data_IF_243847091872
#
_entry.id   IF_243847091872
#
_cell.length_a   1.000
_cell.length_b   1.000
_cell.length_c   1.000
_cell.angle_alpha   90.00
_cell.angle_beta   90.00
_cell.angle_gamma   90.00
#
_symmetry.space_group_name_H-M   'P 1'
#
loop_
_entity.id
_entity.type
_entity.pdbx_description
1 polymer ?
#
# COMPACT_ATOMS: atom_id res chain seq x y z
N UNK A 1 16.06 -11.35 -19.52
CA UNK A 1 15.49 -9.97 -19.76
C UNK A 1 15.99 -8.87 -19.45
N UNK A 2 16.44 -7.67 -19.84
CA UNK A 2 17.44 -6.46 -19.67
C UNK A 2 16.22 -5.73 -18.85
N UNK A 3 16.32 -5.23 -17.85
CA UNK A 3 15.64 -3.84 -17.56
C UNK A 3 15.35 -2.65 -18.17
N UNK A 4 15.15 -2.02 -19.14
CA UNK A 4 15.13 -0.97 -19.65
C UNK A 4 14.25 -0.24 -18.91
N UNK A 5 14.36 0.97 -18.98
CA UNK A 5 13.40 2.13 -18.58
C UNK A 5 12.81 2.45 -20.68
N UNK A 6 11.39 2.77 -20.05
CA UNK A 6 11.06 3.40 -21.44
C UNK A 6 11.02 4.29 -21.23
N UNK A 7 10.96 5.45 -22.44
CA UNK A 7 11.11 6.75 -22.72
C UNK A 7 10.37 7.66 -21.25
N UNK A 8 9.42 7.32 -20.68
CA UNK A 8 8.70 8.19 -19.26
C UNK A 8 9.15 7.95 -18.49
N UNK A 9 10.22 7.00 -18.21
CA UNK A 9 11.58 6.41 -17.56
C UNK A 9 11.10 5.60 -16.43
N UNK A 10 9.98 4.46 -16.85
CA UNK A 10 9.41 3.62 -15.93
C UNK A 10 10.07 2.31 -16.39
N UNK A 11 10.00 1.51 -15.74
CA UNK A 11 11.24 0.16 -16.06
C UNK A 11 9.91 -0.80 -17.04
N UNK A 12 10.43 -1.88 -17.79
CA UNK A 12 9.46 -2.45 -18.70
C UNK A 12 8.84 -3.57 -17.88
N UNK A 13 9.25 -3.45 -16.37
CA UNK A 13 8.52 -4.74 -15.54
C UNK A 13 7.26 -4.06 -15.26
N UNK A 14 7.33 -2.90 -15.53
CA UNK A 14 5.85 -2.33 -14.52
C UNK A 14 4.38 -2.71 -15.13
N UNK A 15 3.69 -3.55 -14.13
CA UNK A 15 2.13 -3.57 -14.34
C UNK A 15 1.66 -2.82 -13.93
N UNK A 16 0.80 -1.50 -14.46
CA UNK A 16 -0.30 -0.76 -14.70
C UNK A 16 -1.43 -1.06 -13.68
N UNK A 17 -1.65 -0.15 -13.21
CA UNK A 17 -2.83 -0.40 -11.76
C UNK A 17 -2.85 -1.33 -11.06
N UNK A 18 -1.61 -2.13 -10.45
CA UNK A 18 -1.55 -3.34 -9.94
C UNK A 18 -2.18 -3.33 -8.32
N UNK A 19 -2.39 -1.98 -7.47
CA UNK A 19 -3.08 -1.84 -6.34
C UNK A 19 -4.73 -1.70 -6.59
N UNK A 20 -4.97 -1.28 -7.85
CA UNK A 20 -6.52 -1.47 -8.42
C UNK A 20 -6.99 -2.94 -8.01
N UNK A 21 -6.41 -3.97 -8.87
CA UNK A 21 -6.64 -5.46 -8.62
C UNK A 21 -6.37 -5.93 -7.34
N UNK A 22 -5.52 -5.43 -6.37
CA UNK A 22 -5.42 -6.37 -4.97
C UNK A 22 -6.01 -5.54 -4.20
N UNK A 23 -6.79 -4.42 -4.17
CA UNK A 23 -8.03 -3.90 -3.41
C UNK A 23 -9.72 -4.45 -4.42
N UNK A 24 -9.44 -4.91 -5.27
CA UNK A 24 -10.47 -5.76 -5.56
C UNK A 24 -9.89 -7.00 -5.37
N UNK A 25 -9.24 -7.64 -5.21
CA UNK A 25 -9.03 -9.22 -4.29
C UNK A 25 -9.37 -9.05 -2.78
N UNK A 26 -8.72 -7.86 -2.14
CA UNK A 26 -9.46 -7.42 -0.71
C UNK A 26 -10.62 -7.53 -0.39
N UNK A 27 -11.32 -6.83 -1.24
CA UNK A 27 -12.53 -6.40 -1.62
C UNK A 27 -13.33 -7.86 -1.35
N UNK A 28 -13.04 -8.55 -1.82
CA UNK A 28 -13.97 -9.81 -2.51
C UNK A 28 -13.71 -10.71 -1.36
N UNK A 29 -12.61 -10.79 -0.70
CA UNK A 29 -12.12 -11.28 0.82
C UNK A 29 -12.57 -10.73 1.58
N UNK A 30 -12.63 -9.65 1.78
CA UNK A 30 -13.47 -8.98 3.21
C UNK A 30 -14.96 -9.13 2.72
N UNK A 31 -15.53 -8.77 1.93
CA UNK A 31 -17.33 -9.63 1.81
C UNK A 31 -17.30 -11.16 2.19
N UNK A 32 -16.84 -12.19 1.28
CA UNK A 32 -16.29 -13.38 2.23
C UNK A 32 -16.23 -13.11 3.68
N UNK A 33 -15.64 -12.91 4.18
CA UNK A 33 -15.43 -12.99 5.94
C UNK A 33 -16.37 -12.12 6.87
N UNK A 34 -17.00 -11.29 5.93
CA UNK A 34 -18.17 -10.15 6.78
C UNK A 34 -17.05 -9.30 7.12
N UNK A 35 -15.98 -8.53 6.66
CA UNK A 35 -15.00 -7.29 7.10
C UNK A 35 -15.72 -6.23 6.48
N UNK A 36 -15.49 -5.20 7.23
CA UNK A 36 -15.78 -4.02 7.47
C UNK A 36 -15.08 -3.29 6.52
N UNK A 37 -13.64 -3.03 7.12
CA UNK A 37 -12.94 -2.36 7.02
C UNK A 37 -11.47 -3.11 6.35
N UNK A 38 -10.96 -2.29 5.11
CA UNK A 38 -9.78 -2.89 4.44
C UNK A 38 -8.49 -1.49 4.88
N UNK A 39 -7.97 -2.26 5.41
CA UNK A 39 -6.30 -1.30 5.88
C UNK A 39 -5.15 -2.07 4.77
N UNK A 40 -4.79 -0.56 3.90
CA UNK A 40 -3.69 -0.75 3.25
C UNK A 40 -2.64 0.47 3.81
N UNK A 41 -1.07 -0.10 3.59
CA UNK A 41 -0.01 0.70 3.89
C UNK A 41 0.02 1.48 2.70
N UNK A 42 -0.57 1.37 1.29
CA UNK A 42 -0.15 2.28 0.28
C UNK A 42 -0.05 4.00 0.95
N UNK A 43 1.05 4.89 0.62
CA UNK A 43 1.22 6.19 0.64
C UNK A 43 1.57 6.99 -0.38
N UNK A 44 1.51 8.35 -0.66
CA UNK A 44 1.45 9.12 -1.58
C UNK A 44 2.98 10.17 -1.61
N UNK A 45 3.27 9.90 -0.32
CA UNK A 45 4.48 10.73 0.06
C UNK A 45 5.56 9.75 -0.54
N UNK A 46 5.61 8.76 -0.93
CA UNK A 46 6.76 8.10 -1.41
C UNK A 46 7.10 7.84 -2.92
N UNK A 47 8.37 8.47 -3.56
CA UNK A 47 9.01 8.97 -4.72
C UNK A 47 8.22 8.59 -5.58
N UNK A 48 7.60 7.48 -5.87
CA UNK A 48 7.17 6.70 -6.98
C UNK A 48 6.46 7.15 -8.21
N UNK A 49 5.18 7.95 -8.00
CA UNK A 49 4.54 8.72 -8.21
C UNK A 49 3.33 8.20 -8.97
N UNK A 50 2.97 6.35 -8.86
CA UNK A 50 2.33 5.98 -9.37
C UNK A 50 0.54 6.20 -8.87
N UNK A 51 -0.18 6.64 -9.87
CA UNK A 51 -1.63 7.13 -9.56
C UNK A 51 -2.46 5.88 -8.93
N UNK A 52 -2.19 4.78 -8.83
CA UNK A 52 -2.55 4.10 -7.63
C UNK A 52 -2.40 3.84 -6.59
N UNK A 53 -1.66 4.34 -6.29
CA UNK A 53 -1.29 4.62 -4.74
C UNK A 53 -2.03 6.20 -4.03
N UNK A 54 -2.99 7.53 -4.77
CA UNK A 54 -2.96 8.52 -4.53
C UNK A 54 -4.61 8.57 -3.74
N UNK A 55 -4.79 9.19 -2.90
CA UNK A 55 -6.00 9.47 -1.93
C UNK A 55 -7.49 9.40 -2.95
N UNK A 56 -7.22 10.40 -3.81
CA UNK A 56 -7.72 10.23 -4.77
C UNK A 56 -8.72 8.46 -5.17
N UNK A 57 -7.49 8.15 -5.80
CA UNK A 57 -7.59 7.03 -6.22
C UNK A 57 -8.63 5.64 -5.12
N UNK A 58 -7.87 6.17 -4.03
CA UNK A 58 -8.35 4.69 -2.84
C UNK A 58 -9.64 5.63 -2.48
N UNK A 59 -10.11 6.51 -2.38
CA UNK A 59 -11.30 7.19 -2.00
C UNK A 59 -12.62 6.79 -3.12
N UNK A 60 -12.24 7.17 -4.40
CA UNK A 60 -12.83 6.16 -5.67
C UNK A 60 -13.07 4.75 -5.45
N UNK A 61 -11.87 4.04 -5.54
CA UNK A 61 -11.99 2.99 -5.05
C UNK A 61 -12.90 2.18 -3.72
N UNK A 62 -12.96 3.01 -2.85
CA UNK A 62 -14.05 2.13 -1.85
C UNK A 62 -15.64 2.60 -2.29
N UNK A 63 -15.62 3.71 -3.09
CA UNK A 63 -16.92 3.72 -3.57
C UNK A 63 -17.37 2.62 -4.64
N UNK A 64 -16.32 2.50 -5.58
CA UNK A 64 -16.07 1.37 -6.41
C UNK A 64 -16.71 0.29 -5.64
N UNK A 65 -15.75 -0.63 -4.56
CA UNK A 65 -16.06 -1.66 -4.12
C UNK A 65 -17.67 -1.85 -3.70
N UNK A 66 -18.28 -0.48 -3.00
CA UNK A 66 -19.02 -0.39 -1.94
C UNK A 66 -20.20 -0.79 -3.03
N UNK A 67 -20.17 -0.20 -3.74
CA UNK A 67 -21.35 -0.51 -4.69
C UNK A 67 -21.28 -2.05 -5.56
N UNK A 68 -20.30 -2.21 -6.13
CA UNK A 68 -19.85 -3.60 -6.85
C UNK A 68 -20.74 -5.05 -6.23
N UNK A 69 -20.44 -4.64 -4.50
CA UNK A 69 -20.77 -5.48 -3.87
C UNK A 69 -22.01 -5.43 -2.22
N UNK A 70 -22.77 -3.83 -3.16
CA UNK A 70 -23.58 -3.42 -1.74
C UNK A 70 -23.46 -3.75 -0.34
N UNK A 71 -22.70 -3.50 -0.31
CA UNK A 71 -21.77 -3.48 1.13
C UNK A 71 -21.13 -1.89 1.77
N UNK A 72 -20.79 -1.08 2.97
CA UNK A 72 -20.53 0.11 2.98
C UNK A 72 -18.99 -0.67 3.45
N UNK A 73 -17.85 -0.50 2.67
CA UNK A 73 -17.02 -0.73 2.96
C UNK A 73 -16.13 0.58 3.45
N UNK A 74 -14.82 0.46 4.21
CA UNK A 74 -14.24 1.61 4.96
C UNK A 74 -12.49 1.17 4.50
N UNK A 75 -12.03 1.75 2.83
CA UNK A 75 -10.61 1.56 3.02
C UNK A 75 -9.98 2.78 3.57
N UNK A 76 -8.57 1.76 4.77
CA UNK A 76 -8.10 2.82 5.07
C UNK A 76 -6.47 2.80 4.96
N UNK A 77 -5.97 4.19 5.10
CA UNK A 77 -4.72 4.32 4.81
C UNK A 77 -4.25 4.79 5.49
N UNK A 78 -3.34 4.66 6.94
CA UNK A 78 -3.03 5.08 7.75
C UNK A 78 -1.88 6.00 7.45
N UNK A 79 -1.00 5.99 6.68
CA UNK A 79 -0.13 5.86 5.97
C UNK A 79 0.79 7.07 5.28
N UNK A 80 -0.96 7.36 4.47
CA UNK A 80 -1.11 7.81 3.66
C UNK A 80 -0.77 9.75 3.14
N UNK A 81 -0.55 10.64 4.38
CA UNK A 81 0.10 11.13 4.74
C UNK A 81 1.70 11.40 5.51
N UNK A 82 2.01 10.37 6.23
CA UNK A 82 3.39 9.87 6.15
C UNK A 82 4.22 9.75 5.50
N UNK A 83 5.81 10.31 5.75
CA UNK A 83 7.03 10.00 5.69
C UNK A 83 7.37 8.81 6.02
N UNK A 84 8.53 8.45 5.63
CA UNK A 84 9.47 7.27 6.59
C UNK A 84 9.64 7.56 8.05
N UNK A 85 10.15 8.61 8.28
CA UNK A 85 10.37 9.03 9.60
C UNK A 85 9.47 8.98 10.54
N UNK A 86 8.00 9.82 9.94
CA UNK A 86 6.65 10.05 10.59
C UNK A 86 5.82 8.36 10.86
N UNK A 87 6.53 7.85 9.89
CA UNK A 87 6.06 6.17 10.34
C UNK A 87 6.91 5.50 11.02
N UNK A 88 8.37 5.14 11.62
CA UNK A 88 8.39 5.05 12.22
C UNK A 88 8.72 5.88 13.93
N UNK A 89 7.88 6.89 13.60
CA UNK A 89 7.56 7.62 15.01
C UNK A 89 6.09 6.90 15.24
N UNK A 90 5.23 6.84 14.38
CA UNK A 90 4.27 6.48 14.39
C UNK A 90 4.15 4.71 15.05
N UNK A 91 5.44 4.11 15.07
CA UNK A 91 5.77 2.63 15.61
C UNK A 91 6.25 2.96 16.86
N UNK A 92 6.89 4.03 17.01
CA UNK A 92 7.10 4.09 18.48
C UNK A 92 6.12 4.08 19.04
N UNK A 93 5.60 5.76 18.63
CA UNK A 93 3.87 5.51 19.54
C UNK A 93 2.95 4.43 20.38
N UNK A 94 3.21 3.41 19.35
CA UNK A 94 2.55 2.26 19.53
C UNK A 94 3.02 1.23 20.29
N UNK A 95 4.31 1.78 21.14
CA UNK A 95 5.24 0.41 21.62
C UNK A 95 6.09 -0.37 20.60
N UNK A 96 5.67 -0.64 19.41
CA UNK A 96 6.42 -1.20 18.77
C UNK A 96 7.61 -1.42 17.78
N UNK A 97 8.16 -0.34 18.03
CA UNK A 97 9.44 -0.28 17.14
C UNK A 97 10.26 -1.02 17.31
N UNK A 98 10.50 -1.98 18.36
CA UNK A 98 11.78 -2.75 18.36
C UNK A 98 11.01 -3.69 17.71
N UNK A 99 9.50 -4.40 17.61
CA UNK A 99 9.28 -5.35 16.04
C UNK A 99 9.64 -4.87 15.29
N UNK A 100 8.94 -3.82 15.12
CA UNK A 100 8.80 -3.32 13.25
C UNK A 100 10.32 -3.72 12.79
N UNK A 101 11.36 -2.97 13.91
CA UNK A 101 12.85 -2.87 13.47
C UNK A 101 13.31 -4.34 13.24
N UNK A 102 13.37 -4.88 13.97
CA UNK A 102 14.39 -6.43 13.95
C UNK A 102 13.23 -7.58 13.32
N UNK A 103 11.81 -7.47 13.28
CA UNK A 103 11.15 -8.53 12.87
C UNK A 103 10.66 -8.40 11.14
N UNK A 104 10.14 -7.34 10.82
CA UNK A 104 10.52 -6.83 8.86
C UNK A 104 11.14 -7.00 8.02
N UNK A 105 10.81 -7.22 7.02
CA UNK A 105 11.45 -7.83 5.75
C UNK A 105 11.58 -6.12 5.20
N UNK A 106 12.19 -5.18 4.65
CA UNK A 106 11.96 -4.52 3.72
C UNK A 106 13.09 -4.38 3.10
N UNK A 107 14.41 -4.51 2.96
CA UNK A 107 15.69 -4.76 2.27
C UNK A 107 15.22 -5.97 0.58
N UNK A 108 15.32 -5.37 -0.44
CA UNK A 108 14.92 -6.32 -1.62
C UNK A 108 16.05 -7.63 -1.34
N UNK A 109 17.17 -7.93 -0.75
CA UNK A 109 18.33 -8.77 -0.82
C UNK A 109 17.21 -9.56 0.02
N UNK A 110 16.36 -9.70 0.82
CA UNK A 110 16.02 -10.30 1.87
C UNK A 110 16.24 -10.44 3.41
N UNK A 111 17.28 -9.44 3.38
CA UNK A 111 17.76 -9.03 4.80
C UNK A 111 16.73 -8.74 5.91
N UNK A 112 16.07 -9.46 7.02
CA UNK A 112 15.27 -9.14 7.69
C UNK A 112 16.30 -8.16 8.78
N UNK A 113 15.27 -6.75 9.20
CA UNK A 113 15.94 -5.81 9.61
C UNK A 113 17.08 -5.35 8.98
N UNK A 114 17.15 -5.40 7.58
CA UNK A 114 17.79 -4.65 6.62
C UNK A 114 17.70 -3.43 6.09
N UNK A 115 18.53 -2.23 6.20
CA UNK A 115 17.55 -1.32 6.14
C UNK A 115 17.83 -0.66 4.81
N UNK A 116 16.27 -0.29 3.98
CA UNK A 116 16.46 0.34 2.79
C UNK A 116 16.93 2.09 3.31
N UNK A 117 17.88 2.29 3.02
CA UNK A 117 18.45 3.52 3.00
C UNK A 117 18.59 3.98 1.95
#
# INVERSE_FOLDING_TARGET
>A
MEITNNEDGIPNTFVPARNLLFLSFAGALAYQIGAKHIITGVCETDFSGYPDCRDSFIKSMNVTLSLAMDKDFVIHTPLMWLNKAETWKLSDELEVLDYIRTKTLTCYNGIIGGWLW
#
